data_IF_460104863410
#
_entry.id   IF_460104863410
#
_cell.length_a   1.000
_cell.length_b   1.000
_cell.length_c   1.000
_cell.angle_alpha   90.00
_cell.angle_beta   90.00
_cell.angle_gamma   90.00
#
_symmetry.space_group_name_H-M   'P 1'
#
loop_
_entity.id
_entity.type
_entity.pdbx_description
1 polymer ?
#
# COMPACT_ATOMS: atom_id res chain seq x y z
N UNK A 1 15.21 -6.74 -48.73
CA UNK A 1 13.72 -6.15 -49.31
C UNK A 1 13.73 -5.15 -48.20
N UNK A 2 13.44 -3.76 -49.14
CA UNK A 2 12.43 -2.75 -48.06
C UNK A 2 11.26 -2.41 -48.05
N UNK A 3 10.77 -3.05 -46.84
CA UNK A 3 9.13 -2.98 -46.88
C UNK A 3 8.75 -1.12 -46.70
N UNK A 4 8.86 -0.75 -47.59
CA UNK A 4 7.96 1.16 -47.80
C UNK A 4 6.87 0.58 -46.88
N UNK A 5 6.74 1.44 -45.85
CA UNK A 5 5.48 1.68 -44.66
C UNK A 5 4.32 2.29 -45.61
N UNK A 6 3.95 1.98 -45.83
CA UNK A 6 2.87 3.06 -46.52
C UNK A 6 2.19 3.45 -44.78
N UNK A 7 1.82 4.89 -45.08
CA UNK A 7 1.26 5.48 -43.57
C UNK A 7 -0.26 4.57 -43.83
N UNK A 8 -0.41 4.23 -42.43
CA UNK A 8 -1.82 3.93 -42.05
C UNK A 8 -2.15 5.25 -41.70
N UNK A 9 -3.34 5.42 -42.86
CA UNK A 9 -3.86 6.90 -42.12
C UNK A 9 -4.91 6.51 -41.61
N UNK A 10 -5.48 5.10 -41.48
CA UNK A 10 -6.69 5.06 -40.13
C UNK A 10 -5.79 4.82 -39.17
N UNK A 11 -4.71 4.19 -39.11
CA UNK A 11 -3.91 4.46 -37.21
C UNK A 11 -4.06 5.54 -36.65
N UNK A 12 -3.04 6.96 -38.09
CA UNK A 12 -3.26 8.22 -37.18
C UNK A 12 -4.47 9.16 -36.97
N UNK A 13 -5.58 8.57 -37.87
CA UNK A 13 -6.84 9.20 -37.55
C UNK A 13 -7.17 8.87 -36.58
N UNK A 14 -7.28 7.54 -36.08
CA UNK A 14 -7.59 6.60 -34.46
C UNK A 14 -7.11 7.25 -33.41
N UNK A 15 -5.61 7.86 -33.58
CA UNK A 15 -4.64 8.13 -32.50
C UNK A 15 -5.87 9.69 -32.40
N UNK A 16 -5.47 10.28 -33.47
CA UNK A 16 -5.76 11.90 -33.21
C UNK A 16 -7.55 11.52 -32.57
N UNK A 17 -8.45 10.81 -33.09
CA UNK A 17 -9.67 10.72 -32.63
C UNK A 17 -9.94 10.66 -30.79
N UNK A 18 -8.91 9.84 -30.56
CA UNK A 18 -8.54 8.85 -29.53
C UNK A 18 -8.38 10.69 -28.35
N UNK A 19 -7.08 10.99 -28.81
CA UNK A 19 -6.53 12.26 -28.62
C UNK A 19 -7.84 13.39 -28.01
N UNK A 20 -8.19 13.57 -29.29
CA UNK A 20 -9.41 14.57 -29.34
C UNK A 20 -10.56 14.58 -28.55
N UNK A 21 -11.04 13.29 -27.94
CA UNK A 21 -11.91 12.87 -27.34
C UNK A 21 -11.39 12.73 -25.80
N UNK A 22 -10.11 12.48 -25.25
CA UNK A 22 -9.58 11.89 -24.00
C UNK A 22 -9.96 13.85 -23.99
N UNK A 23 -9.43 14.79 -24.20
CA UNK A 23 -9.09 16.20 -23.99
C UNK A 23 -10.33 16.66 -24.58
N UNK A 24 -11.60 16.14 -24.65
CA UNK A 24 -12.95 16.93 -24.77
C UNK A 24 -13.17 17.81 -23.67
N UNK A 25 -14.39 18.96 -23.95
CA UNK A 25 -14.98 19.32 -22.70
C UNK A 25 -16.77 18.60 -23.23
N UNK A 26 -16.92 17.82 -22.35
CA UNK A 26 -16.08 17.50 -21.29
C UNK A 26 -15.10 16.38 -21.35
N UNK A 27 -14.34 15.58 -21.23
CA UNK A 27 -13.23 14.77 -21.00
C UNK A 27 -13.93 13.34 -21.24
N UNK A 28 -13.55 12.39 -22.23
CA UNK A 28 -13.93 11.37 -22.30
C UNK A 28 -12.62 10.56 -22.08
N UNK A 29 -13.32 9.92 -20.82
CA UNK A 29 -12.37 9.16 -19.85
C UNK A 29 -11.88 7.93 -20.62
N UNK A 30 -13.00 7.31 -21.35
CA UNK A 30 -12.94 6.05 -21.95
C UNK A 30 -11.99 6.04 -23.12
N UNK A 31 -11.32 7.15 -23.83
CA UNK A 31 -10.30 6.96 -25.15
C UNK A 31 -9.34 6.86 -24.12
N UNK A 32 -8.72 6.89 -22.87
CA UNK A 32 -7.15 7.01 -22.50
C UNK A 32 -6.66 5.59 -23.02
N UNK A 33 -7.51 4.21 -22.25
CA UNK A 33 -6.71 3.22 -22.67
C UNK A 33 -6.64 2.38 -24.13
N UNK A 34 -7.79 3.04 -24.62
CA UNK A 34 -7.25 2.69 -26.15
C UNK A 34 -6.32 3.42 -27.15
N UNK A 35 -6.03 4.82 -26.33
CA UNK A 35 -4.96 5.54 -26.97
C UNK A 35 -3.57 5.04 -26.72
N UNK A 36 -3.23 4.56 -25.23
CA UNK A 36 -2.49 3.90 -25.27
C UNK A 36 -1.90 2.60 -25.22
N UNK A 37 -2.99 2.04 -25.55
CA UNK A 37 -2.89 0.40 -26.75
C UNK A 37 -2.17 1.15 -28.10
N UNK A 38 -3.09 2.06 -28.59
CA UNK A 38 -2.63 2.14 -30.33
C UNK A 38 -1.38 2.62 -30.31
N UNK A 39 -0.79 3.71 -29.31
CA UNK A 39 0.46 4.02 -29.55
C UNK A 39 1.63 3.04 -29.07
N UNK A 40 1.07 2.28 -28.26
CA UNK A 40 1.79 1.04 -27.95
C UNK A 40 2.08 0.14 -29.23
N UNK A 41 1.15 0.01 -29.96
CA UNK A 41 1.09 -0.91 -30.93
C UNK A 41 1.44 -0.18 -32.39
N UNK A 42 1.99 1.07 -32.15
CA UNK A 42 2.89 1.84 -33.08
C UNK A 42 4.19 1.74 -32.69
N UNK A 43 4.79 1.46 -31.95
CA UNK A 43 6.08 1.42 -31.12
C UNK A 43 6.10 2.52 -30.41
N UNK A 44 5.32 3.54 -30.68
CA UNK A 44 5.32 5.30 -29.99
C UNK A 44 5.17 4.97 -28.51
N UNK A 45 6.61 4.03 -27.59
CA UNK A 45 6.26 4.29 -26.02
C UNK A 45 6.42 5.44 -25.88
N UNK A 46 7.51 6.35 -25.88
CA UNK A 46 7.72 7.95 -25.71
C UNK A 46 6.48 8.46 -25.91
N UNK A 47 5.78 8.70 -26.80
CA UNK A 47 4.97 9.59 -27.00
C UNK A 47 3.45 8.78 -25.33
N UNK A 48 3.38 8.15 -25.63
CA UNK A 48 2.82 7.14 -24.84
C UNK A 48 2.74 7.58 -23.13
N UNK A 49 4.37 7.23 -22.75
CA UNK A 49 4.02 8.12 -21.50
C UNK A 49 3.97 9.49 -21.24
N UNK A 50 4.59 10.29 -22.28
CA UNK A 50 4.12 11.92 -23.05
C UNK A 50 2.47 11.94 -22.66
N UNK A 51 2.09 11.58 -23.20
CA UNK A 51 0.40 11.41 -22.96
C UNK A 51 -0.41 10.78 -21.63
N UNK A 52 0.56 9.81 -20.93
CA UNK A 52 -0.10 9.46 -19.91
C UNK A 52 0.28 10.63 -18.46
N UNK A 53 1.80 11.56 -18.90
CA UNK A 53 2.01 12.45 -18.10
C UNK A 53 0.90 13.63 -18.33
N UNK A 54 0.87 13.90 -19.37
CA UNK A 54 -0.32 14.49 -19.54
C UNK A 54 -2.04 14.19 -18.74
N UNK A 55 -2.15 13.33 -19.22
CA UNK A 55 -3.31 12.86 -18.65
C UNK A 55 -3.23 12.75 -16.58
N UNK A 56 -2.12 12.27 -16.19
CA UNK A 56 -2.23 12.20 -14.78
C UNK A 56 -1.91 13.98 -14.11
N UNK A 57 -1.81 14.96 -14.88
CA UNK A 57 -1.74 16.32 -14.65
C UNK A 57 -3.21 16.64 -14.52
N UNK A 58 -3.72 16.42 -15.88
CA UNK A 58 -5.37 16.72 -16.06
C UNK A 58 -6.62 15.93 -15.83
N UNK A 59 -6.58 14.97 -15.60
CA UNK A 59 -7.30 14.28 -14.75
C UNK A 59 -7.34 13.46 -13.55
N UNK A 60 -8.98 13.64 -12.76
CA UNK A 60 -9.05 13.80 -11.21
C UNK A 60 -8.65 11.88 -11.25
N UNK A 61 -8.78 11.06 -11.91
CA UNK A 61 -8.61 9.24 -12.00
C UNK A 61 -7.90 9.00 -12.09
N UNK A 62 -7.54 7.41 -10.67
CA UNK A 62 -6.51 6.94 -10.60
C UNK A 62 -5.67 6.11 -12.04
N UNK A 63 -6.52 5.91 -13.34
CA UNK A 63 -6.32 5.06 -14.09
C UNK A 63 -4.73 5.49 -14.77
N UNK A 64 -4.85 6.86 -15.24
CA UNK A 64 -3.52 7.76 -16.07
C UNK A 64 -1.94 6.95 -14.85
N UNK A 65 -2.16 7.09 -13.77
CA UNK A 65 -1.34 6.88 -13.01
C UNK A 65 -0.97 5.62 -13.14
N UNK A 66 -1.59 4.34 -12.77
CA UNK A 66 -1.92 2.91 -13.30
C UNK A 66 -1.02 2.44 -14.65
N UNK A 67 -1.61 2.83 -15.66
CA UNK A 67 -0.73 3.09 -17.01
C UNK A 67 0.43 3.54 -16.48
N UNK A 68 0.52 4.58 -16.38
CA UNK A 68 1.82 5.28 -16.08
C UNK A 68 2.96 4.32 -15.54
N UNK A 69 2.94 3.75 -14.34
CA UNK A 69 3.35 2.80 -13.35
C UNK A 69 4.08 1.92 -14.35
N UNK A 70 2.80 1.11 -14.77
CA UNK A 70 2.77 0.11 -15.18
C UNK A 70 3.90 -0.06 -16.68
N UNK A 71 3.78 0.69 -17.30
CA UNK A 71 4.83 0.87 -18.54
C UNK A 71 6.22 1.42 -18.27
N UNK A 72 6.42 2.18 -16.95
CA UNK A 72 7.70 2.46 -16.47
C UNK A 72 7.92 1.00 -15.64
N UNK A 73 7.73 0.48 -15.14
CA UNK A 73 8.12 -0.66 -14.55
C UNK A 73 8.35 -2.01 -15.78
N UNK A 74 8.07 -1.60 -17.25
CA UNK A 74 7.87 -3.37 -18.11
C UNK A 74 9.23 -2.66 -18.94
N UNK A 75 9.64 -1.37 -19.52
CA UNK A 75 10.30 -0.51 -20.08
C UNK A 75 11.08 0.45 -19.69
N UNK A 76 11.28 0.74 -18.63
CA UNK A 76 12.22 2.25 -17.71
C UNK A 76 12.12 1.91 -16.39
N UNK A 77 13.07 0.55 -16.13
CA UNK A 77 12.87 -0.05 -14.46
C UNK A 77 13.96 0.77 -13.94
N UNK A 78 14.97 1.91 -14.00
CA UNK A 78 15.42 2.48 -13.67
C UNK A 78 14.98 4.01 -12.99
N UNK A 79 13.70 4.00 -13.43
CA UNK A 79 12.63 5.03 -12.87
C UNK A 79 11.80 4.68 -11.59
N UNK A 80 12.74 4.10 -10.39
CA UNK A 80 11.95 4.05 -9.73
C UNK A 80 11.20 4.33 -8.50
N UNK A 81 11.86 5.76 -8.32
CA UNK A 81 10.74 7.04 -7.86
C UNK A 81 9.54 7.24 -8.27
N UNK A 82 9.86 7.88 -9.72
CA UNK A 82 8.59 7.70 -10.33
C UNK A 82 7.41 6.46 -10.42
N UNK A 83 8.18 5.27 -10.56
CA UNK A 83 6.65 4.26 -10.40
C UNK A 83 6.41 3.56 -9.11
N UNK A 84 6.76 3.90 -7.86
CA UNK A 84 5.89 3.98 -6.78
C UNK A 84 5.39 4.99 -6.65
N UNK A 85 5.54 6.21 -6.62
CA UNK A 85 4.90 7.80 -6.89
C UNK A 85 3.58 7.50 -7.86
N UNK A 86 3.93 7.08 -8.67
CA UNK A 86 2.53 6.36 -9.91
C UNK A 86 1.51 5.38 -9.08
N UNK A 87 1.67 4.84 -8.20
CA UNK A 87 0.89 3.60 -7.28
C UNK A 87 0.49 3.77 -6.14
N UNK A 88 1.33 5.45 -5.76
CA UNK A 88 0.88 5.89 -4.58
C UNK A 88 -0.45 7.29 -4.63
N UNK A 89 -0.33 7.56 -5.92
CA UNK A 89 -0.76 8.96 -6.15
C UNK A 89 -2.03 7.80 -6.79
N UNK A 90 -2.01 6.72 -7.21
CA UNK A 90 -3.36 5.98 -7.94
C UNK A 90 -4.12 5.45 -6.74
N UNK A 91 -3.40 4.93 -5.43
CA UNK A 91 -4.33 4.48 -4.04
C UNK A 91 -5.02 5.96 -3.67
N UNK A 92 -4.23 7.15 -3.93
CA UNK A 92 -4.81 8.30 -3.21
C UNK A 92 -6.17 8.53 -3.70
N UNK A 93 -6.42 8.49 -5.39
CA UNK A 93 -7.37 8.45 -6.04
C UNK A 93 -8.18 7.61 -5.84
N UNK A 94 -7.48 6.38 -5.87
CA UNK A 94 -9.07 5.09 -5.80
C UNK A 94 -7.98 4.10 -4.51
N UNK A 95 -8.56 4.33 -3.21
CA UNK A 95 -7.39 3.26 -2.76
C UNK A 95 -8.12 2.24 -2.34
N UNK A 96 -9.38 1.58 -2.95
CA UNK A 96 -10.01 0.03 -3.17
C UNK A 96 -8.96 -0.72 -3.87
N UNK A 97 -8.16 -0.18 -4.90
CA UNK A 97 -7.56 -0.65 -6.06
C UNK A 97 -6.52 -1.71 -5.14
N UNK A 98 -6.77 -3.01 -5.10
CA UNK A 98 -5.66 -4.23 -4.28
C UNK A 98 -4.54 -3.82 -5.59
N UNK A 99 -4.71 -3.80 -7.36
CA UNK A 99 -3.73 -3.84 -7.88
C UNK A 99 -2.57 -3.12 -7.77
N UNK A 100 -2.74 -2.01 -7.23
CA UNK A 100 -1.94 -0.95 -6.98
C UNK A 100 -1.05 -1.36 -5.35
N UNK A 101 -1.54 -1.34 -4.84
CA UNK A 101 -1.21 -2.15 -3.35
C UNK A 101 -0.12 -3.21 -3.60
N UNK A 102 -0.39 -4.23 -4.00
CA UNK A 102 0.17 -5.21 -4.58
C UNK A 102 1.81 -5.03 -5.36
N UNK A 103 1.25 -3.85 -5.98
CA UNK A 103 2.60 -3.47 -6.91
C UNK A 103 3.66 -2.87 -5.83
N UNK A 104 2.90 -1.75 -5.06
CA UNK A 104 3.93 -1.03 -3.49
C UNK A 104 4.84 -2.02 -2.80
N UNK A 105 3.69 -2.98 -2.42
CA UNK A 105 4.52 -4.17 -1.78
C UNK A 105 5.59 -5.07 -2.37
N UNK A 106 4.96 -5.19 -3.55
CA UNK A 106 6.36 -6.10 -4.83
C UNK A 106 7.47 -5.19 -4.74
N UNK A 107 7.71 -3.63 -4.45
CA UNK A 107 8.40 -2.90 -4.46
C UNK A 107 9.19 -2.53 -3.08
N UNK A 108 8.55 -2.95 -2.21
CA UNK A 108 8.86 -2.95 -0.85
C UNK A 108 9.93 -4.50 -0.37
N UNK A 109 8.92 -5.48 -1.24
CA UNK A 109 10.01 -5.87 -1.03
C UNK A 109 11.27 -6.61 -1.69
N UNK A 110 11.50 -5.59 -2.68
CA UNK A 110 12.92 -5.29 -3.60
C UNK A 110 13.73 -4.22 -2.71
N UNK A 111 13.41 -3.91 -1.79
CA UNK A 111 13.81 -3.21 -1.07
C UNK A 111 14.37 -1.21 -2.22
N UNK A 112 12.94 -1.23 -2.80
CA UNK A 112 12.52 0.27 -3.42
C UNK A 112 11.66 0.87 -2.59
N UNK A 113 11.03 0.66 -2.13
CA UNK A 113 10.02 1.24 -1.11
C UNK A 113 10.33 1.33 -0.16
N UNK A 114 10.03 2.20 0.93
CA UNK A 114 10.69 2.11 2.44
C UNK A 114 8.90 2.18 3.21
N UNK A 115 9.42 0.95 4.74
CA UNK A 115 8.63 0.56 5.36
C UNK A 115 7.35 1.53 6.10
N UNK A 116 7.67 2.65 5.96
CA UNK A 116 6.87 4.26 6.51
C UNK A 116 5.80 4.27 5.64
N UNK A 117 6.30 4.51 4.37
CA UNK A 117 5.16 5.15 3.18
C UNK A 117 4.47 3.72 3.05
N UNK A 118 5.45 2.52 3.06
CA UNK A 118 4.37 0.97 3.16
C UNK A 118 3.24 1.38 4.16
N UNK A 119 3.64 1.26 5.28
CA UNK A 119 2.54 1.42 6.48
C UNK A 119 1.43 1.87 6.25
N UNK A 120 1.70 4.01 6.07
CA UNK A 120 0.81 4.21 5.31
C UNK A 120 -0.46 3.90 4.45
N UNK A 121 0.41 3.56 3.32
CA UNK A 121 -0.19 2.50 2.05
C UNK A 121 -1.05 1.51 2.35
N UNK A 122 -0.75 0.81 3.25
CA UNK A 122 -1.85 -0.36 3.38
C UNK A 122 -2.75 0.09 4.57
N UNK A 123 -2.34 1.44 5.30
CA UNK A 123 -3.14 1.93 6.31
C UNK A 123 -4.71 2.53 5.59
N UNK A 124 -4.18 3.13 4.28
CA UNK A 124 -5.33 3.93 3.41
C UNK A 124 -5.78 2.85 2.71
N UNK A 125 -5.64 1.83 2.39
CA UNK A 125 -6.20 0.79 1.75
C UNK A 125 -7.36 0.02 2.42
N UNK A 126 -6.95 -0.09 3.52
CA UNK A 126 -7.55 -0.89 4.35
C UNK A 126 -8.47 0.00 5.21
N UNK A 127 -8.08 0.93 5.84
CA UNK A 127 -9.38 2.31 5.76
C UNK A 127 -10.86 2.10 4.44
N UNK A 128 -10.28 1.85 2.97
CA UNK A 128 -11.57 1.77 2.36
C UNK A 128 -11.78 0.47 1.96
N UNK A 129 -11.35 -0.90 2.61
CA UNK A 129 -11.61 -2.55 1.84
C UNK A 129 -11.20 -3.13 3.17
N UNK A 130 -11.81 -4.39 3.50
CA UNK A 130 -11.41 -5.64 4.09
C UNK A 130 -10.20 -5.84 4.11
N UNK A 131 -9.61 -5.84 2.60
CA UNK A 131 -8.23 -6.23 2.42
C UNK A 131 -8.33 -7.87 2.24
N UNK A 132 -7.24 -8.41 1.61
CA UNK A 132 -6.81 -9.60 1.47
C UNK A 132 -6.09 -10.36 2.69
N UNK A 133 -5.66 -11.07 2.87
CA UNK A 133 -4.78 -12.05 3.93
C UNK A 133 -3.39 -11.50 4.07
N UNK A 134 -2.75 -11.62 2.54
CA UNK A 134 -1.67 -10.91 2.19
C UNK A 134 -0.96 -9.52 2.16
N UNK A 135 -2.03 -8.82 2.80
CA UNK A 135 -2.13 -7.53 2.18
C UNK A 135 -1.77 -7.12 4.47
N UNK A 136 -2.77 -7.70 5.38
CA UNK A 136 -2.85 -7.68 6.43
C UNK A 136 -0.98 -8.16 6.89
N UNK A 137 -1.16 -9.18 6.59
CA UNK A 137 0.75 -9.92 6.92
C UNK A 137 1.98 -8.89 6.80
N UNK A 138 1.88 -8.43 5.46
CA UNK A 138 2.42 -6.74 5.41
C UNK A 138 2.50 -6.14 6.48
N UNK A 139 0.92 -5.62 6.82
CA UNK A 139 0.78 -4.62 7.60
C UNK A 139 1.58 -5.07 8.98
N UNK A 140 1.35 -6.41 9.30
CA UNK A 140 1.84 -7.05 9.92
C UNK A 140 3.82 -6.89 10.44
N UNK A 141 3.87 -7.37 9.20
CA UNK A 141 5.62 -7.18 9.01
C UNK A 141 6.30 -6.09 8.83
N UNK A 142 5.29 -4.61 8.69
CA UNK A 142 5.89 -3.55 8.83
C UNK A 142 5.63 -3.03 10.33
N UNK A 143 5.32 -3.22 11.14
CA UNK A 143 4.97 -3.77 12.52
C UNK A 143 5.78 -4.01 13.33
N UNK A 144 6.38 -5.25 12.84
CA UNK A 144 7.77 -5.85 13.15
C UNK A 144 8.99 -5.10 12.77
N UNK A 145 8.81 -4.81 11.84
CA UNK A 145 10.25 -3.88 11.13
C UNK A 145 10.32 -2.66 12.22
N UNK A 146 9.79 -2.04 11.80
CA UNK A 146 8.98 -0.52 12.71
C UNK A 146 9.77 -0.29 14.13
N UNK A 147 9.28 -1.86 14.86
CA UNK A 147 9.29 -2.02 16.46
C UNK A 147 10.10 -3.00 16.44
N UNK A 148 11.28 -3.58 16.07
CA UNK A 148 11.90 -4.86 16.62
C UNK A 148 12.90 -3.98 17.20
N UNK A 149 13.58 -4.36 18.48
CA UNK A 149 15.04 -3.88 18.61
C UNK A 149 15.88 -4.28 17.96
N UNK A 150 15.99 -5.14 17.06
CA UNK A 150 17.19 -5.52 15.94
C UNK A 150 17.29 -4.70 14.87
N UNK A 151 17.69 -3.64 15.28
CA UNK A 151 18.43 -2.37 13.80
C UNK A 151 19.61 -2.91 13.49
N UNK A 152 19.71 -4.77 13.62
CA UNK A 152 21.19 -4.99 13.06
C UNK A 152 21.18 -5.96 11.71
N UNK A 153 20.04 -6.42 11.13
CA UNK A 153 20.27 -6.86 10.02
C UNK A 153 19.30 -6.69 8.62
N UNK A 154 18.85 -5.82 8.79
CA UNK A 154 18.84 -4.82 7.36
C UNK A 154 19.00 -2.96 7.35
N UNK A 155 20.25 -3.24 6.66
CA UNK A 155 20.10 -1.72 6.44
C UNK A 155 19.26 -0.74 5.43
N UNK A 156 18.50 -0.25 6.37
CA UNK A 156 17.94 0.85 5.65
C UNK A 156 18.34 1.56 4.78
N UNK A 157 18.67 0.95 3.28
CA UNK A 157 19.15 1.94 2.22
C UNK A 157 18.35 3.20 2.19
N UNK A 158 18.61 4.07 2.69
CA UNK A 158 18.98 5.04 2.28
C UNK A 158 19.49 6.48 3.22
N UNK A 159 20.50 6.16 3.27
CA UNK A 159 21.03 7.67 3.75
C UNK A 159 21.23 8.14 3.73
N UNK A 160 20.56 9.66 3.67
CA UNK A 160 20.91 11.21 3.66
C UNK A 160 21.09 11.93 4.94
N UNK A 161 22.48 11.88 4.92
CA UNK A 161 23.22 13.24 5.39
C UNK A 161 22.44 13.93 6.54
N UNK A 162 23.43 14.47 8.21
CA UNK A 162 24.04 15.19 8.78
C UNK A 162 23.05 16.46 9.12
N UNK A 163 22.64 17.19 10.23
CA UNK A 163 23.70 17.82 11.17
C UNK A 163 23.55 17.78 13.02
N UNK A 164 24.60 17.53 13.74
CA UNK A 164 24.66 18.37 14.69
C UNK A 164 23.68 18.24 16.09
N UNK A 165 24.20 17.59 17.36
CA UNK A 165 24.64 17.83 18.53
C UNK A 165 23.67 18.49 19.29
N UNK A 166 22.96 18.12 20.60
CA UNK A 166 22.68 18.26 21.51
C UNK A 166 21.89 17.36 22.04
N UNK A 167 22.10 17.13 23.81
CA UNK A 167 21.02 16.28 24.86
C UNK A 167 20.74 14.99 24.52
N UNK A 168 21.13 13.65 25.32
CA UNK A 168 20.44 12.79 25.20
C UNK A 168 19.25 12.44 25.90
N UNK A 169 18.27 12.95 25.41
CA UNK A 169 16.65 12.20 26.27
C UNK A 169 17.09 11.01 25.83
N UNK A 170 17.01 10.08 26.89
CA UNK A 170 16.91 8.75 27.47
C UNK A 170 15.66 8.44 26.98
N UNK A 171 15.17 8.94 25.73
CA UNK A 171 13.30 8.46 25.49
C UNK A 171 13.07 7.50 24.64
N UNK A 172 13.04 6.76 25.03
CA UNK A 172 11.95 5.40 24.36
C UNK A 172 13.01 4.83 22.85
N UNK A 173 14.01 3.91 22.79
CA UNK A 173 14.63 3.93 21.50
C UNK A 173 14.01 2.46 20.91
N UNK A 174 12.45 2.50 21.13
CA UNK A 174 11.37 1.59 20.21
C UNK A 174 10.17 2.28 19.36
N UNK A 175 10.68 3.52 19.25
CA UNK A 175 9.42 4.04 18.63
C UNK A 175 9.96 4.93 17.47
N UNK A 176 9.41 4.10 16.44
CA UNK A 176 9.81 4.33 15.18
C UNK A 176 9.70 6.05 15.12
N UNK A 177 10.46 6.57 14.44
CA UNK A 177 10.14 8.22 14.27
C UNK A 177 9.06 8.78 13.50
N UNK A 178 8.61 7.72 12.52
CA UNK A 178 7.29 8.29 11.56
C UNK A 178 6.10 8.65 12.63
N UNK A 179 6.28 8.41 14.04
CA UNK A 179 4.72 8.84 15.02
C UNK A 179 5.62 10.03 16.07
N UNK A 180 6.64 10.79 15.60
CA UNK A 180 7.39 11.94 16.40
C UNK A 180 6.52 13.02 15.90
N UNK A 181 5.58 13.22 14.79
CA UNK A 181 4.66 13.82 14.55
C UNK A 181 3.12 14.02 15.14
N UNK A 182 2.84 14.87 15.30
CA UNK A 182 1.50 15.17 16.19
C UNK A 182 0.58 14.64 15.33
N UNK A 183 0.15 14.99 13.99
CA UNK A 183 -0.54 14.46 13.13
C UNK A 183 -0.65 13.71 12.63
N UNK A 184 0.24 12.71 12.34
CA UNK A 184 0.66 10.90 12.42
C UNK A 184 0.47 10.41 13.75
N UNK A 185 0.11 10.37 14.79
CA UNK A 185 -0.52 10.64 16.06
C UNK A 185 -2.02 10.08 15.81
N UNK A 186 -2.14 11.55 15.47
CA UNK A 186 -3.82 11.93 15.45
C UNK A 186 -4.47 10.59 14.77
N UNK A 187 -4.14 10.84 13.77
CA UNK A 187 -4.21 10.00 12.54
C UNK A 187 -4.46 8.29 12.48
N UNK A 188 -3.34 8.19 13.53
CA UNK A 188 -3.48 6.83 14.14
C UNK A 188 -4.24 6.49 15.47
N UNK A 189 -4.42 7.30 15.58
CA UNK A 189 -5.74 6.77 17.13
C UNK A 189 -6.86 6.97 16.74
N UNK A 190 -7.61 8.05 15.50
CA UNK A 190 -8.63 7.84 14.70
C UNK A 190 -8.90 6.31 14.26
N UNK A 191 -7.56 6.08 13.08
CA UNK A 191 -7.82 4.94 12.70
C UNK A 191 -8.11 3.85 13.45
N UNK A 192 -7.26 3.25 14.61
CA UNK A 192 -7.26 2.52 15.73
C UNK A 192 -8.82 2.46 16.01
N UNK A 193 -9.40 3.64 16.68
CA UNK A 193 -11.23 3.68 17.28
C UNK A 193 -11.84 3.18 15.87
N UNK A 194 -11.56 3.57 14.43
CA UNK A 194 -12.24 3.38 13.63
C UNK A 194 -12.39 1.95 13.46
N UNK A 195 -11.14 0.98 12.98
CA UNK A 195 -10.71 -0.46 12.65
C UNK A 195 -10.99 -1.22 13.65
N UNK A 196 -11.46 -0.92 15.29
CA UNK A 196 -11.92 -1.61 16.67
C UNK A 196 -13.43 -1.86 16.32
N UNK A 197 -13.98 -1.70 15.43
CA UNK A 197 -15.14 -1.17 15.10
C UNK A 197 -15.69 -1.53 13.98
N UNK A 198 -14.83 -1.90 13.19
CA UNK A 198 -14.95 -2.32 11.18
C UNK A 198 -14.57 -3.49 11.49
N UNK A 199 -13.20 -3.10 11.26
CA UNK A 199 -12.83 -4.63 11.00
C UNK A 199 -12.36 -5.81 12.14
N UNK A 200 -12.10 -5.31 12.70
CA UNK A 200 -11.84 -6.39 14.18
C UNK A 200 -13.33 -6.14 15.73
N UNK A 201 -14.26 -6.15 15.24
CA UNK A 201 -15.63 -5.95 15.75
C UNK A 201 -16.44 -7.35 15.78
N UNK A 202 -17.18 -7.65 16.86
CA UNK A 202 -17.78 -9.00 17.50
C UNK A 202 -18.14 -9.49 15.82
N UNK A 203 -18.98 -8.56 15.05
CA UNK A 203 -19.93 -9.17 13.73
C UNK A 203 -18.68 -9.30 12.49
N UNK A 204 -17.69 -8.66 12.47
CA UNK A 204 -16.37 -8.90 11.40
C UNK A 204 -15.91 -10.17 11.75
N UNK A 205 -15.76 -10.33 13.39
CA UNK A 205 -15.03 -11.77 13.59
C UNK A 205 -15.91 -12.79 13.23
N UNK A 206 -17.93 -12.66 13.74
CA UNK A 206 -18.61 -13.87 13.41
C UNK A 206 -19.05 -14.29 11.44
N UNK A 207 -18.64 -13.29 10.20
CA UNK A 207 -19.09 -12.94 9.44
C UNK A 207 -17.52 -13.94 8.55
N UNK A 208 -16.44 -13.53 9.37
CA UNK A 208 -15.24 -13.90 9.26
C UNK A 208 -15.16 -15.38 9.08
N UNK A 209 -15.40 -15.77 10.56
CA UNK A 209 -15.45 -17.25 10.62
C UNK A 209 -16.21 -18.13 10.43
N UNK A 210 -17.30 -17.57 9.46
CA UNK A 210 -18.27 -18.42 8.59
C UNK A 210 -17.87 -18.33 6.97
N UNK A 211 -16.67 -17.71 6.97
CA UNK A 211 -16.14 -17.91 5.57
C UNK A 211 -14.79 -18.88 5.81
N UNK A 212 -14.35 -19.36 6.69
CA UNK A 212 -13.42 -20.09 7.17
C UNK A 212 -12.02 -20.02 6.97
N UNK A 213 -11.90 -18.77 6.88
CA UNK A 213 -10.16 -18.06 6.22
C UNK A 213 -9.35 -17.87 7.35
N UNK A 214 -9.12 -18.78 8.06
CA UNK A 214 -7.93 -18.83 9.11
C UNK A 214 -6.42 -18.32 8.64
N UNK A 215 -6.48 -17.70 7.42
CA UNK A 215 -5.42 -17.33 7.03
C UNK A 215 -5.54 -15.47 7.25
N UNK A 216 -6.80 -15.26 6.84
CA UNK A 216 -7.18 -13.84 6.54
C UNK A 216 -7.36 -13.97 8.36
N UNK A 217 -8.03 -14.60 9.44
CA UNK A 217 -8.37 -14.45 10.34
C UNK A 217 -7.06 -14.34 11.40
N UNK A 218 -5.80 -15.37 11.00
CA UNK A 218 -4.81 -15.13 11.71
C UNK A 218 -3.91 -13.54 11.61
N UNK A 219 -4.44 -13.21 10.19
CA UNK A 219 -3.26 -12.08 9.70
C UNK A 219 -3.91 -10.68 10.39
N UNK A 220 -5.03 -10.90 10.28
CA UNK A 220 -6.08 -9.49 11.34
C UNK A 220 -5.68 -9.76 13.12
N UNK A 221 -5.94 -10.66 13.30
CA UNK A 221 -5.86 -11.19 14.61
C UNK A 221 -4.60 -11.06 15.12
N UNK A 222 -3.22 -10.98 14.34
CA UNK A 222 -2.15 -10.55 14.40
C UNK A 222 -1.93 -9.19 14.60
N UNK A 223 -2.34 -8.58 13.29
CA UNK A 223 -2.41 -6.58 13.12
C UNK A 223 -2.79 -6.34 14.32
N UNK A 224 -4.34 -7.12 15.21
CA UNK A 224 -5.25 -6.55 16.01
C UNK A 224 -4.19 -6.47 17.57
N UNK A 225 -3.52 -7.55 17.45
CA UNK A 225 -2.19 -7.82 18.85
C UNK A 225 -1.47 -6.33 18.81
N UNK A 226 -1.14 -6.30 17.45
CA UNK A 226 0.04 -4.90 17.43
C UNK A 226 -0.44 -3.82 17.58
N UNK A 227 -2.04 -3.58 17.31
CA UNK A 227 -2.07 -2.46 17.47
C UNK A 227 -2.97 -1.95 19.01
N UNK A 228 -3.83 -2.99 19.60
CA UNK A 228 -4.71 -2.80 20.60
C UNK A 228 -3.96 -3.83 21.83
N UNK A 229 -3.37 -4.80 21.73
CA UNK A 229 -2.31 -5.61 22.53
C UNK A 229 -3.21 -7.38 21.98
N UNK A 230 -2.28 -8.27 22.95
CA UNK A 230 -2.59 -9.66 22.69
C UNK A 230 -3.85 -10.14 23.17
N UNK A 231 -4.51 -8.94 24.34
CA UNK A 231 -5.81 -9.31 25.05
C UNK A 231 -7.31 -8.62 24.80
N UNK A 232 -6.99 -8.15 23.54
CA UNK A 232 -7.81 -7.82 22.78
C UNK A 232 -9.05 -8.53 22.50
N UNK A 233 -10.14 -8.62 22.87
CA UNK A 233 -11.75 -9.28 22.49
C UNK A 233 -11.17 -10.05 21.02
N UNK A 234 -11.44 -9.77 19.90
CA UNK A 234 -11.18 -10.00 18.45
C UNK A 234 -9.99 -11.12 18.49
N UNK A 235 -8.72 -10.50 19.19
CA UNK A 235 -7.28 -11.68 19.48
C UNK A 235 -7.73 -12.78 19.88
N UNK A 236 -8.43 -12.77 21.08
CA UNK A 236 -8.59 -14.07 22.10
C UNK A 236 -9.80 -14.96 21.06
N UNK A 237 -10.60 -14.12 20.09
CA UNK A 237 -11.59 -15.23 19.98
C UNK A 237 -11.57 -15.76 18.76
N UNK A 238 -10.45 -15.08 17.89
CA UNK A 238 -9.90 -15.88 16.62
C UNK A 238 -9.05 -16.92 17.37
N UNK A 239 -7.87 -16.67 18.34
CA UNK A 239 -7.12 -17.72 18.72
C UNK A 239 -8.13 -18.87 19.17
N UNK A 240 -9.26 -18.63 19.80
CA UNK A 240 -10.01 -19.94 20.14
C UNK A 240 -10.43 -20.32 18.75
N UNK A 241 -11.12 -19.94 17.85
CA UNK A 241 -11.43 -20.62 16.86
C UNK A 241 -10.34 -21.22 16.32
N UNK A 242 -9.57 -20.67 15.32
CA UNK A 242 -7.68 -21.34 15.14
C UNK A 242 -7.42 -22.74 15.41
N UNK A 243 -7.36 -22.05 17.05
CA UNK A 243 -7.53 -23.56 17.92
C UNK A 243 -8.34 -24.73 17.72
N UNK A 244 -9.47 -24.15 17.94
CA UNK A 244 -10.37 -25.22 17.23
C UNK A 244 -10.47 -25.46 15.38
N UNK A 245 -9.68 -25.11 14.82
CA UNK A 245 -9.43 -25.72 13.48
C UNK A 245 -8.11 -26.22 13.24
N UNK A 246 -7.26 -26.50 14.57
CA UNK A 246 -5.80 -27.62 14.29
C UNK A 246 -5.40 -26.48 13.18
N UNK A 247 -4.93 -25.55 13.19
CA UNK A 247 -4.90 -24.48 12.21
C UNK A 247 -3.35 -24.06 12.52
N UNK A 248 -2.31 -25.18 12.56
CA UNK A 248 -0.82 -25.00 13.16
C UNK A 248 0.08 -24.20 12.64
N UNK A 249 -0.04 -23.55 11.47
CA UNK A 249 1.07 -22.60 10.66
C UNK A 249 -0.07 -21.05 11.50
N UNK A 250 -1.19 -20.87 11.28
CA UNK A 250 -1.61 -19.30 11.58
C UNK A 250 -1.81 -19.92 13.25
N UNK A 251 -1.57 -20.30 13.82
CA UNK A 251 -1.86 -20.44 15.50
C UNK A 251 0.06 -20.16 15.36
N UNK A 252 1.13 -20.55 15.45
CA UNK A 252 2.47 -20.14 15.17
C UNK A 252 2.40 -18.74 15.34
N UNK A 253 2.07 -18.15 13.76
CA UNK A 253 1.83 -17.21 13.22
C UNK A 253 1.37 -15.77 14.16
N UNK A 254 -0.06 -16.31 14.72
CA UNK A 254 -0.52 -15.57 16.11
C UNK A 254 0.36 -15.28 17.36
N UNK A 255 0.45 -16.54 17.86
CA UNK A 255 1.63 -17.02 19.37
C UNK A 255 3.00 -15.97 19.42
N UNK A 256 3.21 -15.86 17.84
CA UNK A 256 4.59 -14.82 17.81
C UNK A 256 4.19 -13.53 17.64
N UNK A 257 2.85 -13.45 16.82
CA UNK A 257 2.72 -11.54 17.23
C UNK A 257 2.44 -11.77 18.56
N UNK A 258 1.38 -12.17 18.72
CA UNK A 258 0.94 -11.58 20.70
C UNK A 258 2.75 -11.53 21.20
N UNK A 259 3.46 -12.51 21.29
CA UNK A 259 4.68 -11.88 22.56
C UNK A 259 5.19 -10.80 21.50
N UNK A 260 5.41 -10.80 20.67
CA UNK A 260 6.15 -9.52 19.92
C UNK A 260 5.34 -8.11 19.74
N UNK A 261 3.90 -7.83 20.32
CA UNK A 261 2.94 -6.74 20.27
C UNK A 261 3.45 -5.46 20.81
N UNK A 262 3.22 -4.41 19.72
CA UNK A 262 4.15 -3.28 19.63
C UNK A 262 1.89 -2.21 20.96
N UNK A 263 1.26 -2.57 20.62
CA UNK A 263 0.67 -2.30 21.97
C UNK A 263 0.65 -0.80 21.78
N UNK A 264 0.48 -0.42 20.15
CA UNK A 264 0.79 0.96 19.06
C UNK A 264 -0.73 2.21 19.76
N UNK A 265 -2.02 2.05 20.33
CA UNK A 265 -2.66 2.91 20.48
C UNK A 265 -2.22 3.06 21.96
N UNK A 266 -2.22 2.35 23.14
CA UNK A 266 -0.93 2.67 24.50
C UNK A 266 0.14 3.26 24.43
N UNK A 267 1.11 3.11 23.15
CA UNK A 267 2.28 4.00 23.00
C UNK A 267 1.78 5.38 22.31
N UNK A 268 0.35 5.51 21.72
CA UNK A 268 0.29 7.21 21.49
C UNK A 268 -0.41 7.48 22.20
N UNK A 269 -1.08 7.15 22.84
CA UNK A 269 -2.25 8.13 24.12
C UNK A 269 -0.95 8.64 24.97
N UNK A 270 0.24 7.45 25.53
CA UNK A 270 1.22 7.99 26.59
C UNK A 270 1.68 9.12 25.74
N UNK A 271 2.19 8.93 24.92
CA UNK A 271 3.03 10.73 23.93
C UNK A 271 2.05 12.15 23.50
N UNK A 272 0.76 12.04 24.25
CA UNK A 272 0.47 13.09 23.90
C UNK A 272 0.13 13.63 25.58
N UNK A 273 0.57 13.61 26.69
CA UNK A 273 0.56 13.69 27.74
C UNK A 273 2.22 14.98 28.18
#
# INVERSE_FOLDING_TARGET
>A
MKYKSVPNTLYEDAEKCLRLALYSNPPVMAALLPLIQILLLGDKLKVALNELEKACLSLATALPFRLRGRLLEEYDQNQVSTIFSCYEEALRRDPTCSYSMERLIKMHKKGYYNTIQLLEAIALHLDSVNGKSCIWEELVSCFLRLFSDNTADYEDCISCTNTHGGESLEASSKFSSVFFEQFTRESWKARCRWWARHHFSQNAYTSEAQSGDCKLLAAKAACAAHLFGPEFPYVKAVGVYIAKQEALDEISVLVRNKQNSVRLLQTLEKLTR
#
